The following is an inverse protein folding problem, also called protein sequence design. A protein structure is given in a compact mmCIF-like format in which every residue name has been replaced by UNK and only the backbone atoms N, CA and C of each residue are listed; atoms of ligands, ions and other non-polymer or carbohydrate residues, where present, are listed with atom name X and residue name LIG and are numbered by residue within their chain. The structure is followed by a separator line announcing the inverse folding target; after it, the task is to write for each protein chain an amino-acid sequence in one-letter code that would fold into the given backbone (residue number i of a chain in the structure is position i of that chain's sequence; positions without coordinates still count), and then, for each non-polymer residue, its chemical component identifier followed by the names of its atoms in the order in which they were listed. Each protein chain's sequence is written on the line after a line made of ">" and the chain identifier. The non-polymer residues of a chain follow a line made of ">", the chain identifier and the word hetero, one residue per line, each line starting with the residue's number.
data_IF_830798675252
#
_entry.id   IF_830798675252
#
_cell.length_a   1.000
_cell.length_b   1.000
_cell.length_c   1.000
_cell.angle_alpha   90.00
_cell.angle_beta   90.00
_cell.angle_gamma   90.00
#
_symmetry.space_group_name_H-M   'P 1'
#
loop_
_entity.id
_entity.type
_entity.pdbx_description
1 polymer ?
#
# COMPACT_ATOMS: atom_id res chain seq x y z
N UNK A 1 -0.99 15.12 -27.01
CA UNK A 1 -1.13 13.78 -26.92
C UNK A 1 -0.31 13.85 -25.25
N UNK A 2 -1.15 14.11 -24.43
CA UNK A 2 -0.36 14.18 -22.91
C UNK A 2 -0.91 12.73 -22.55
N UNK A 3 -0.10 11.96 -22.04
CA UNK A 3 0.08 10.56 -21.91
C UNK A 3 -0.39 10.92 -20.53
N UNK A 4 -1.71 10.06 -19.80
CA UNK A 4 -2.14 10.00 -18.79
C UNK A 4 -0.82 9.64 -17.61
N UNK A 5 -0.45 10.11 -16.97
CA UNK A 5 0.37 9.97 -15.93
C UNK A 5 -0.67 8.78 -14.88
N UNK A 6 -0.62 7.42 -15.39
CA UNK A 6 -0.97 6.88 -13.81
C UNK A 6 0.14 6.60 -13.44
N UNK A 7 0.34 7.29 -12.01
CA UNK A 7 1.20 6.88 -11.24
C UNK A 7 1.58 5.59 -10.73
N UNK A 8 1.78 4.32 -11.71
CA UNK A 8 2.06 3.25 -11.09
C UNK A 8 2.35 3.29 -9.75
N UNK A 9 1.75 2.52 -8.86
CA UNK A 9 1.84 2.10 -7.39
C UNK A 9 2.94 1.18 -7.59
N UNK A 10 3.78 2.52 -6.83
CA UNK A 10 5.51 1.97 -6.52
C UNK A 10 4.88 1.05 -4.86
N UNK A 11 5.10 -0.54 -5.88
CA UNK A 11 4.15 -1.54 -4.76
C UNK A 11 5.37 -2.15 -3.99
N UNK A 12 5.84 -1.65 -3.18
CA UNK A 12 6.35 -1.75 -2.06
C UNK A 12 5.06 -1.56 -0.88
N UNK A 13 4.16 -2.59 -0.98
CA UNK A 13 3.43 -2.72 0.17
C UNK A 13 3.31 -2.88 1.58
N UNK A 14 4.59 -2.39 2.00
CA UNK A 14 5.36 -2.82 3.47
C UNK A 14 4.05 -1.56 4.13
N UNK A 15 3.68 -0.56 3.78
CA UNK A 15 2.87 0.23 3.94
C UNK A 15 1.71 0.27 3.79
N UNK A 16 0.95 -0.55 2.94
CA UNK A 16 -0.23 -1.10 2.21
C UNK A 16 -0.84 -2.26 3.19
N UNK A 17 0.18 -3.03 3.63
CA UNK A 17 -0.27 -4.53 4.44
C UNK A 17 -0.99 -3.99 5.67
N UNK A 18 -0.57 -2.90 6.27
CA UNK A 18 -1.20 -2.22 7.55
C UNK A 18 -2.17 -1.44 7.04
N UNK A 19 -2.66 -1.12 6.05
CA UNK A 19 -3.30 -0.14 5.71
C UNK A 19 -4.86 -0.30 4.75
N UNK A 20 -4.67 -1.61 3.70
CA UNK A 20 -5.67 -1.86 2.97
C UNK A 20 -6.21 -3.14 2.73
N UNK A 21 -7.23 -3.54 2.73
CA UNK A 21 -7.86 -4.16 2.15
C UNK A 21 -9.54 -3.78 1.92
N UNK A 22 -10.24 -3.05 1.05
CA UNK A 22 -11.43 -2.32 0.72
C UNK A 22 -12.75 -3.92 0.96
N UNK A 23 -13.04 -4.69 1.79
CA UNK A 23 -14.17 -5.02 2.03
C UNK A 23 -14.55 -5.30 3.50
N UNK A 24 -15.16 -3.98 4.32
CA UNK A 24 -15.15 -4.10 5.52
C UNK A 24 -16.60 -3.22 5.48
N UNK A 25 -17.52 -3.87 4.85
CA UNK A 25 -19.24 -3.59 4.76
C UNK A 25 -19.36 -3.56 6.17
N UNK A 26 -20.10 -2.12 6.59
CA UNK A 26 -20.10 -1.60 8.18
C UNK A 26 -20.54 -2.48 9.17
N UNK A 27 -20.16 -2.70 10.13
CA UNK A 27 -19.99 -3.35 11.86
C UNK A 27 -20.50 -2.34 12.65
N UNK A 28 -22.02 -1.63 12.24
CA UNK A 28 -22.54 -0.41 13.20
C UNK A 28 -22.89 -2.03 14.17
N UNK A 29 -22.33 -2.19 15.68
CA UNK A 29 -22.72 -2.92 16.73
C UNK A 29 -23.30 -1.84 17.60
N UNK A 30 -24.50 -1.07 17.11
CA UNK A 30 -25.37 -1.47 18.29
C UNK A 30 -26.56 -1.96 18.27
N UNK A 31 -25.98 -3.34 19.16
CA UNK A 31 -26.94 -4.25 19.72
C UNK A 31 -28.37 -3.91 20.68
N UNK A 32 -29.39 -3.30 20.47
CA UNK A 32 -30.64 -3.51 20.34
C UNK A 32 -31.73 -3.30 19.31
N UNK A 33 -32.53 -4.27 19.02
CA UNK A 33 -34.00 -4.32 19.15
C UNK A 33 -34.88 -5.01 18.27
N UNK A 34 -35.17 -6.43 18.95
CA UNK A 34 -36.29 -7.13 18.12
C UNK A 34 -36.95 -6.43 17.33
N UNK A 35 -37.76 -7.26 16.18
CA UNK A 35 -39.14 -6.98 15.52
C UNK A 35 -38.93 -7.90 14.16
N UNK A 36 -40.33 -9.15 14.59
CA UNK A 36 -40.80 -10.25 13.99
C UNK A 36 -41.57 -9.96 12.44
N UNK A 37 -41.55 -10.75 11.57
CA UNK A 37 -42.21 -11.71 10.43
C UNK A 37 -42.52 -10.32 9.68
N UNK A 38 -42.17 -10.84 8.74
CA UNK A 38 -43.84 -11.07 7.46
C UNK A 38 -43.18 -11.83 5.81
N UNK A 39 -44.35 -12.75 5.86
CA UNK A 39 -44.08 -13.65 4.92
C UNK A 39 -44.84 -13.57 3.52
N UNK A 40 -44.28 -14.65 2.41
CA UNK A 40 -44.64 -14.92 1.17
C UNK A 40 -44.40 -13.78 -0.50
N UNK A 41 -45.22 -14.16 -1.14
CA UNK A 41 -43.80 -15.24 -2.05
C UNK A 41 -43.72 -14.79 -3.80
N UNK A 42 -43.11 -15.68 -4.55
CA UNK A 42 -42.70 -15.10 -5.96
C UNK A 42 -43.62 -15.64 -6.77
N UNK A 43 -43.88 -14.60 -7.44
CA UNK A 43 -44.68 -14.97 -9.06
C UNK A 43 -43.99 -14.56 -10.36
N UNK A 44 -44.62 -15.08 -11.60
CA UNK A 44 -43.54 -15.61 -12.45
C UNK A 44 -43.97 -15.59 -13.56
N UNK A 45 -42.81 -15.67 -14.86
CA UNK A 45 -42.65 -15.89 -15.82
C UNK A 45 -43.01 -15.24 -17.15
N UNK A 46 -42.85 -14.43 -17.94
CA UNK A 46 -42.51 -14.58 -19.91
C UNK A 46 -43.75 -13.67 -20.64
N UNK A 47 -43.85 -13.77 -21.62
CA UNK A 47 -42.77 -14.24 -23.25
C UNK A 47 -42.50 -12.35 -23.90
N UNK A 48 -41.51 -13.08 -24.78
CA UNK A 48 -41.36 -12.86 -25.82
C UNK A 48 -42.18 -11.49 -26.54
N UNK A 49 -42.12 -10.73 -27.51
CA UNK A 49 -42.26 -10.80 -28.87
C UNK A 49 -41.59 -9.40 -29.59
N UNK A 50 -41.13 -9.36 -31.28
CA UNK A 50 -40.17 -9.16 -31.65
C UNK A 50 -40.48 -7.74 -32.35
N UNK A 51 -40.17 -6.63 -32.71
CA UNK A 51 -39.93 -6.08 -33.66
C UNK A 51 -38.81 -5.71 -34.45
N UNK A 52 -39.07 -5.58 -35.73
CA UNK A 52 -37.53 -5.39 -36.86
C UNK A 52 -37.68 -4.20 -36.96
N UNK A 53 -36.61 -3.94 -37.01
CA UNK A 53 -35.57 -2.30 -37.99
C UNK A 53 -36.77 -1.05 -37.82
N UNK A 54 -35.54 0.51 -38.33
CA UNK A 54 -34.41 0.48 -38.67
C UNK A 54 -33.21 0.72 -38.46
N UNK A 55 -31.91 0.34 -38.50
CA UNK A 55 -31.02 1.02 -38.60
C UNK A 55 -30.85 2.32 -38.48
N UNK A 56 -31.08 3.16 -37.43
CA UNK A 56 -30.45 4.46 -37.39
C UNK A 56 -28.98 4.63 -37.10
N UNK A 57 -27.99 4.84 -37.77
CA UNK A 57 -26.67 4.65 -37.84
C UNK A 57 -26.29 6.26 -36.56
N UNK A 58 -25.12 5.46 -35.56
CA UNK A 58 -25.33 6.59 -34.65
C UNK A 58 -24.38 7.70 -35.15
N UNK A 59 -25.14 8.98 -35.23
CA UNK A 59 -24.34 10.26 -35.26
C UNK A 59 -23.02 9.86 -34.56
N UNK A 60 -22.21 10.50 -35.12
CA UNK A 60 -20.58 11.16 -34.37
C UNK A 60 -21.31 11.97 -33.54
N UNK A 61 -21.61 12.17 -32.20
CA UNK A 61 -21.76 12.90 -31.36
C UNK A 61 -20.00 13.40 -31.09
N UNK A 62 -19.79 14.23 -31.89
CA UNK A 62 -18.56 14.88 -31.19
C UNK A 62 -18.32 14.46 -29.59
N UNK A 63 -16.86 13.80 -29.20
CA UNK A 63 -16.85 13.35 -28.25
C UNK A 63 -16.67 14.94 -27.26
N UNK A 64 -17.25 15.00 -26.58
CA UNK A 64 -16.63 16.30 -25.64
C UNK A 64 -15.47 16.08 -24.92
N UNK A 65 -14.93 17.29 -25.00
CA UNK A 65 -13.67 16.63 -24.21
C UNK A 65 -13.95 15.85 -22.49
N UNK A 66 -13.87 14.63 -22.66
CA UNK A 66 -13.67 14.18 -21.46
C UNK A 66 -13.17 14.71 -20.14
N UNK A 67 -13.99 15.12 -19.09
CA UNK A 67 -13.38 16.65 -18.11
C UNK A 67 -12.41 16.00 -17.63
N UNK A 68 -11.36 16.54 -17.99
CA UNK A 68 -9.76 16.48 -17.09
C UNK A 68 -10.15 16.41 -15.58
N UNK A 69 -10.27 15.51 -15.48
CA UNK A 69 -10.01 14.80 -13.89
C UNK A 69 -9.01 15.47 -13.79
N UNK A 70 -8.92 16.93 -12.58
CA UNK A 70 -8.47 17.36 -11.85
C UNK A 70 -7.53 16.66 -11.84
N UNK A 71 -5.64 16.41 -11.72
CA UNK A 71 -4.98 15.57 -10.73
C UNK A 71 -5.51 15.75 -9.56
N UNK A 72 -5.83 15.53 -8.17
CA UNK A 72 -6.45 15.70 -6.86
C UNK A 72 -5.18 16.52 -6.52
N UNK A 73 -4.79 17.95 -6.18
CA UNK A 73 -3.68 18.45 -6.12
C UNK A 73 -3.45 17.95 -4.51
N UNK A 74 -2.23 17.14 -4.58
CA UNK A 74 -1.93 16.78 -3.24
C UNK A 74 -1.39 18.18 -2.63
N UNK A 75 -1.99 17.84 -1.39
CA UNK A 75 -1.69 19.48 -0.39
C UNK A 75 0.00 18.66 -0.43
N UNK A 76 0.78 19.29 0.04
CA UNK A 76 2.12 19.33 0.68
C UNK A 76 2.26 18.37 1.88
N UNK A 77 1.04 18.70 3.16
CA UNK A 77 1.16 17.98 4.13
C UNK A 77 0.58 16.64 3.75
N UNK A 78 -0.19 16.27 2.74
CA UNK A 78 -0.57 14.75 2.73
C UNK A 78 0.52 14.22 1.75
N UNK A 79 1.42 14.22 1.73
CA UNK A 79 2.90 13.80 1.17
C UNK A 79 3.69 12.68 2.07
N UNK A 80 3.47 11.44 2.23
CA UNK A 80 4.10 11.14 3.50
C UNK A 80 5.64 10.78 3.62
N UNK A 81 6.12 11.59 4.64
CA UNK A 81 7.34 11.84 5.02
C UNK A 81 8.51 10.18 4.96
N UNK A 82 8.92 9.86 4.01
CA UNK A 82 9.69 8.51 4.10
C UNK A 82 10.91 8.49 4.37
N UNK A 83 11.33 7.96 5.08
CA UNK A 83 12.41 6.95 5.74
C UNK A 83 13.18 5.92 5.54
N UNK A 84 14.15 6.03 4.85
CA UNK A 84 15.19 4.42 4.89
C UNK A 84 16.48 4.54 6.00
N UNK A 85 16.85 3.52 6.32
CA UNK A 85 18.36 3.48 6.90
C UNK A 85 19.01 2.90 6.51
N UNK A 86 20.63 2.95 6.46
CA UNK A 86 21.38 1.95 6.57
C UNK A 86 21.57 0.82 7.26
N UNK A 87 21.14 -0.44 6.45
CA UNK A 87 21.19 -1.95 6.76
C UNK A 87 22.63 -2.32 7.56
N UNK A 88 22.82 -2.81 8.10
CA UNK A 88 23.37 -4.08 9.01
C UNK A 88 22.99 -5.67 8.32
N UNK A 89 23.87 -6.54 8.11
CA UNK A 89 23.22 -8.08 7.80
C UNK A 89 22.86 -8.15 9.16
N UNK A 90 22.85 -7.80 10.62
CA UNK A 90 22.18 -8.00 11.94
C UNK A 90 20.71 -7.53 11.88
N UNK A 91 20.61 -6.37 11.53
CA UNK A 91 19.54 -5.56 11.92
C UNK A 91 18.05 -6.36 10.25
N UNK A 92 18.78 -6.03 9.06
CA UNK A 92 17.70 -6.66 8.49
C UNK A 92 17.40 -8.25 8.92
N UNK A 93 18.54 -9.22 9.62
CA UNK A 93 18.06 -10.35 9.72
C UNK A 93 16.90 -9.96 10.99
N UNK A 94 17.33 -9.11 11.82
CA UNK A 94 16.31 -9.55 12.91
C UNK A 94 14.92 -9.05 12.90
N UNK A 95 15.16 -7.49 11.70
CA UNK A 95 13.56 -7.30 10.84
C UNK A 95 12.84 -8.42 10.20
N UNK A 96 13.74 -8.99 9.76
CA UNK A 96 12.55 -10.11 8.54
C UNK A 96 12.16 -11.48 10.18
N UNK A 97 13.24 -11.39 11.17
CA UNK A 97 12.93 -12.34 11.82
C UNK A 97 11.50 -12.04 12.62
N UNK A 98 11.53 -10.66 13.04
CA UNK A 98 10.34 -9.96 13.61
C UNK A 98 8.85 -9.79 12.84
N UNK A 99 9.06 -9.65 12.05
CA UNK A 99 8.29 -9.86 10.55
C UNK A 99 7.67 -11.13 10.50
N UNK A 100 8.20 -12.16 10.64
CA UNK A 100 7.43 -13.41 10.34
C UNK A 100 6.86 -14.31 11.98
N UNK A 101 7.53 -13.57 12.72
CA UNK A 101 6.75 -13.39 14.51
C UNK A 101 5.78 -13.13 14.34
N UNK A 102 5.55 -11.46 13.80
CA UNK A 102 4.06 -10.81 14.00
C UNK A 102 3.09 -10.82 13.17
N UNK A 103 3.61 -11.08 11.74
CA UNK A 103 2.52 -10.72 11.09
C UNK A 103 1.30 -11.68 10.83
N UNK A 104 1.21 -13.25 11.29
CA UNK A 104 0.57 -13.74 11.22
C UNK A 104 -0.37 -13.84 12.53
N UNK A 105 0.39 -12.73 13.48
CA UNK A 105 0.11 -12.94 15.06
C UNK A 105 -1.29 -11.65 14.98
N UNK A 106 -0.86 -10.92 14.36
CA UNK A 106 -1.68 -9.64 14.50
C UNK A 106 -2.64 -9.60 13.28
N UNK A 107 -2.44 -9.98 12.16
CA UNK A 107 -3.04 -9.56 11.08
C UNK A 107 -4.37 -9.44 11.34
N UNK A 108 -5.29 -10.40 11.84
CA UNK A 108 -6.73 -10.15 12.25
C UNK A 108 -7.21 -9.10 13.12
N UNK A 109 -5.85 -8.07 13.94
CA UNK A 109 -6.14 -7.27 14.78
C UNK A 109 -6.72 -5.87 14.26
N UNK A 110 -7.29 -5.70 13.13
CA UNK A 110 -7.58 -4.44 12.78
C UNK A 110 -6.61 -3.25 12.57
N UNK A 111 -5.49 -3.70 12.36
CA UNK A 111 -4.26 -2.89 12.37
C UNK A 111 -4.56 -1.74 11.61
N UNK A 112 -5.26 -2.13 10.02
CA UNK A 112 -5.95 -1.52 8.55
C UNK A 112 -7.03 0.00 9.24
N UNK A 113 -7.30 -0.24 10.92
CA UNK A 113 -8.51 0.88 10.98
C UNK A 113 -7.61 1.66 11.30
N UNK A 114 -5.94 2.34 11.54
CA UNK A 114 -5.56 3.08 12.18
C UNK A 114 -4.65 3.65 10.89
N UNK A 115 -4.40 4.98 10.91
CA UNK A 115 -3.33 5.88 9.81
C UNK A 115 -1.79 5.13 10.25
N UNK A 116 -1.27 5.11 11.70
CA UNK A 116 -0.07 4.41 11.63
C UNK A 116 0.29 3.54 12.26
N UNK A 117 1.17 2.64 12.67
CA UNK A 117 1.53 1.88 13.22
C UNK A 117 1.19 2.42 15.12
N UNK A 118 1.48 3.47 15.33
CA UNK A 118 2.20 4.23 16.45
C UNK A 118 0.80 4.26 17.07
N UNK A 119 0.01 4.83 16.26
CA UNK A 119 -1.87 5.02 17.02
C UNK A 119 -2.22 3.57 17.05
N UNK A 120 -1.95 2.44 16.27
CA UNK A 120 -2.46 1.44 16.94
C UNK A 120 -1.66 0.85 17.94
N UNK A 121 -0.51 1.29 18.41
CA UNK A 121 -0.31 0.41 19.50
C UNK A 121 -0.37 1.64 20.82
N UNK A 122 -0.44 2.57 20.24
CA UNK A 122 -1.42 3.60 21.85
C UNK A 122 -2.13 3.25 21.77
N UNK A 123 -3.24 3.29 20.96
CA UNK A 123 -5.13 3.22 20.95
C UNK A 123 -5.04 1.45 21.48
N UNK A 124 -4.80 0.55 21.30
CA UNK A 124 -5.15 -1.10 21.32
C UNK A 124 -4.08 -1.46 22.54
N UNK A 125 -4.57 -2.58 22.91
CA UNK A 125 -4.35 -3.29 23.61
C UNK A 125 -3.28 -4.89 23.04
N UNK A 126 -4.46 -4.67 21.37
CA UNK A 126 -3.25 -5.93 20.38
C UNK A 126 -1.80 -4.65 20.38
N UNK A 127 -1.96 -3.82 19.68
CA UNK A 127 -0.69 -2.57 19.07
C UNK A 127 0.18 -2.86 20.15
N UNK A 128 0.14 -2.50 21.78
CA UNK A 128 0.82 -3.06 22.82
C UNK A 128 1.44 -4.20 22.61
N UNK A 129 0.85 -5.31 22.75
CA UNK A 129 1.40 -6.40 22.53
C UNK A 129 2.37 -6.83 21.32
N UNK A 130 1.73 -6.03 20.70
CA UNK A 130 3.11 -5.81 18.80
C UNK A 130 4.19 -5.52 19.62
N UNK A 131 4.49 -3.83 20.01
CA UNK A 131 4.97 -3.51 20.44
C UNK A 131 6.66 -4.29 21.61
N UNK A 132 5.88 -5.05 22.67
CA UNK A 132 6.33 -5.99 23.13
C UNK A 132 6.74 -7.15 22.62
N UNK A 133 6.18 -7.73 21.46
CA UNK A 133 6.68 -8.62 20.81
C UNK A 133 8.14 -8.05 19.95
N UNK A 134 8.24 -6.95 18.90
CA UNK A 134 9.07 -6.19 18.52
C UNK A 134 10.50 -6.21 19.38
N UNK A 135 10.09 -5.45 20.52
CA UNK A 135 11.41 -5.63 21.66
C UNK A 135 12.31 -6.71 21.81
N UNK A 136 11.27 -7.69 21.90
CA UNK A 136 12.26 -8.71 22.01
C UNK A 136 13.35 -9.08 20.73
N UNK A 137 13.11 -8.70 19.86
CA UNK A 137 14.06 -8.61 18.71
C UNK A 137 15.10 -7.30 19.02
N UNK A 138 15.08 -6.75 19.71
CA UNK A 138 16.36 -5.66 20.45
C UNK A 138 15.81 -4.22 19.60
N UNK A 139 14.63 -4.01 19.06
CA UNK A 139 13.83 -3.08 18.43
C UNK A 139 13.67 -1.85 19.83
N UNK A 140 13.86 -0.85 19.47
CA UNK A 140 13.65 0.37 20.14
C UNK A 140 12.11 0.31 20.92
N UNK A 141 11.15 0.40 19.54
CA UNK A 141 9.64 0.66 19.59
C UNK A 141 8.93 0.36 18.07
N UNK A 142 8.26 0.35 17.99
CA UNK A 142 7.04 0.93 16.59
C UNK A 142 7.69 0.90 15.44
N UNK A 143 8.29 1.92 15.63
CA UNK A 143 8.98 2.87 14.80
C UNK A 143 10.30 2.62 14.12
N UNK A 144 10.61 2.17 15.08
CA UNK A 144 12.42 1.53 14.56
C UNK A 144 12.52 0.35 13.84
N UNK A 145 11.74 -0.44 14.32
CA UNK A 145 11.19 -1.43 13.66
C UNK A 145 10.58 -1.37 12.05
N UNK A 146 9.22 -0.70 11.90
CA UNK A 146 9.08 -0.66 10.78
C UNK A 146 9.99 0.27 9.94
N UNK A 147 10.23 0.89 10.40
CA UNK A 147 11.74 1.90 9.51
C UNK A 147 12.52 0.96 9.09
N UNK A 148 13.40 0.11 9.81
CA UNK A 148 14.16 -1.33 9.85
C UNK A 148 13.45 -1.88 8.37
N UNK A 149 11.98 -2.60 8.67
CA UNK A 149 11.61 -3.12 7.86
C UNK A 149 11.34 -2.84 6.34
N UNK A 150 10.95 -1.29 6.25
CA UNK A 150 10.97 -0.89 5.29
C UNK A 150 11.82 -0.75 4.62
N UNK A 151 12.93 -0.01 5.15
CA UNK A 151 14.10 -0.16 4.42
C UNK A 151 14.60 -1.71 3.79
N UNK A 152 14.54 -3.00 4.64
CA UNK A 152 14.51 -3.80 4.01
C UNK A 152 13.92 -4.51 2.08
N UNK A 153 12.41 -3.42 2.65
CA UNK A 153 11.38 -4.09 1.61
C UNK A 153 11.86 -2.67 0.10
N UNK A 154 12.21 -1.84 0.35
CA UNK A 154 12.94 -1.04 -0.37
C UNK A 154 13.89 -1.70 -1.29
N UNK A 155 14.92 -2.26 -0.05
CA UNK A 155 16.48 -2.76 -0.65
C UNK A 155 16.31 -4.23 -1.64
N UNK A 156 14.81 -5.08 -1.65
CA UNK A 156 14.64 -6.24 -1.68
C UNK A 156 13.63 -6.15 -3.41
N UNK A 157 12.70 -4.85 -2.91
CA UNK A 157 12.11 -4.47 -4.74
C UNK A 157 13.55 -4.14 -5.42
N UNK A 158 14.29 -3.50 -4.87
CA UNK A 158 15.70 -2.88 -5.79
C UNK A 158 16.31 -3.88 -6.17
N UNK A 159 16.83 -5.26 -5.71
CA UNK A 159 17.24 -6.18 -6.23
C UNK A 159 16.49 -7.24 -6.58
N UNK A 160 15.65 -7.00 -6.76
CA UNK A 160 14.67 -8.40 -7.45
C UNK A 160 14.09 -7.65 -9.05
N UNK A 161 13.03 -6.59 -8.83
CA UNK A 161 12.45 -6.07 -10.06
C UNK A 161 13.23 -4.43 -10.59
N UNK A 162 14.50 -4.41 -10.40
CA UNK A 162 15.19 -3.29 -10.13
C UNK A 162 14.24 -1.95 -9.63
N UNK A 163 13.55 -1.55 -9.08
CA UNK A 163 12.20 -0.86 -8.46
C UNK A 163 13.53 0.95 -8.52
N UNK A 164 14.54 0.95 -8.18
CA UNK A 164 14.91 2.12 -8.17
C UNK A 164 14.81 2.72 -9.42
N UNK A 165 14.89 2.00 -10.73
CA UNK A 165 14.68 2.62 -12.23
C UNK A 165 13.38 3.25 -12.63
N UNK A 166 12.50 2.77 -12.21
CA UNK A 166 10.81 3.15 -12.12
C UNK A 166 11.06 4.36 -11.25
N UNK A 167 11.45 4.62 -9.67
CA UNK A 167 11.09 5.55 -9.13
C UNK A 167 11.94 7.12 -9.50
N UNK A 168 13.48 6.51 -9.96
CA UNK A 168 14.09 7.91 -10.87
C UNK A 168 13.46 8.19 -11.79
N UNK A 169 12.79 7.17 -13.01
CA UNK A 169 11.92 7.81 -13.75
C UNK A 169 11.04 8.88 -13.23
N UNK A 170 9.95 7.82 -12.19
CA UNK A 170 8.93 9.04 -11.34
C UNK A 170 9.47 10.34 -11.30
N UNK A 171 10.71 10.33 -10.17
CA UNK A 171 11.31 11.76 -10.00
C UNK A 171 11.69 12.91 -11.34
N UNK A 172 11.94 12.15 -12.59
CA UNK A 172 12.38 13.19 -13.60
C UNK A 172 10.93 13.34 -14.02
N UNK A 173 9.75 12.71 -14.02
CA UNK A 173 8.82 13.25 -14.59
C UNK A 173 7.96 14.15 -14.24
N UNK A 174 7.86 13.84 -12.10
CA UNK A 174 7.55 15.09 -11.32
C UNK A 174 8.70 16.27 -11.63
N UNK A 175 9.74 16.43 -11.86
CA UNK A 175 10.91 17.48 -11.75
C UNK A 175 10.23 18.57 -13.20
N UNK A 176 9.95 17.97 -14.48
CA UNK A 176 9.55 18.54 -15.49
C UNK A 176 7.99 19.01 -15.39
N UNK A 177 7.29 18.46 -14.38
CA UNK A 177 6.01 18.33 -14.45
C UNK A 177 5.24 20.23 -14.40
N UNK A 178 5.41 21.11 -14.60
CA UNK A 178 4.14 22.38 -14.33
C UNK A 178 2.85 22.58 -13.66
N UNK A 179 2.14 21.53 -13.81
CA UNK A 179 1.46 21.64 -12.99
C UNK A 179 1.43 21.36 -11.51
N UNK A 180 1.95 21.01 -10.89
CA UNK A 180 2.72 20.50 -9.71
C UNK A 180 3.87 21.95 -9.18
N UNK A 181 3.42 22.72 -7.96
CA UNK A 181 3.73 23.43 -7.66
C UNK A 181 5.39 23.15 -6.75
N UNK A 182 6.71 24.13 -6.32
CA UNK A 182 7.97 23.79 -5.80
C UNK A 182 7.44 22.92 -4.93
N UNK A 183 6.74 23.35 -3.75
CA UNK A 183 6.61 22.48 -2.28
C UNK A 183 6.47 21.15 -2.77
N UNK A 184 5.23 20.98 -3.04
CA UNK A 184 4.84 19.94 -3.53
C UNK A 184 5.77 18.84 -4.15
N UNK A 185 6.17 19.18 -5.54
CA UNK A 185 7.25 18.90 -5.73
C UNK A 185 8.73 18.02 -5.06
N UNK A 186 8.98 19.38 -4.43
CA UNK A 186 10.07 19.08 -3.62
C UNK A 186 10.22 17.82 -2.90
N UNK A 187 8.89 18.21 -2.13
CA UNK A 187 8.56 16.91 -1.18
C UNK A 187 8.27 15.45 -1.41
N UNK A 188 7.57 15.29 -2.31
CA UNK A 188 7.47 14.55 -3.65
C UNK A 188 8.47 13.63 -4.01
N UNK A 189 9.73 14.05 -4.30
CA UNK A 189 11.21 14.02 -4.76
C UNK A 189 11.37 13.36 -3.76
N UNK A 190 11.77 14.35 -2.51
CA UNK A 190 12.37 14.17 -1.52
C UNK A 190 11.52 12.28 -0.31
N UNK A 191 10.31 12.21 -0.56
CA UNK A 191 9.49 10.90 -0.26
C UNK A 191 10.21 9.87 -1.26
N UNK A 192 10.32 10.18 -2.82
CA UNK A 192 10.93 8.96 -3.71
C UNK A 192 12.25 8.35 -4.17
N UNK A 193 13.05 9.69 -3.53
CA UNK A 193 14.14 9.26 -3.06
C UNK A 193 14.80 8.72 -2.21
N UNK A 194 13.81 8.69 -0.48
CA UNK A 194 14.36 7.68 0.35
C UNK A 194 13.76 5.84 -0.12
N UNK A 195 13.17 6.35 -0.96
CA UNK A 195 12.61 4.73 -1.11
C UNK A 195 13.93 4.34 -2.15
N UNK A 196 14.33 4.80 -2.52
CA UNK A 196 15.55 4.58 -3.70
C UNK A 196 16.48 3.67 -2.53
N UNK A 197 17.38 2.31 -2.85
CA UNK A 197 18.01 1.57 -1.82
C UNK A 197 19.26 1.79 -2.08
N UNK A 198 20.15 2.09 -1.02
CA UNK A 198 21.87 2.26 -1.13
C UNK A 198 22.44 0.96 -1.81
N UNK A 199 23.62 0.81 -2.49
CA UNK A 199 24.41 -0.14 -2.92
C UNK A 199 24.22 -0.88 -1.70
N UNK A 200 24.84 -0.82 -0.80
CA UNK A 200 25.11 -1.48 0.37
C UNK A 200 23.94 -2.26 1.09
N UNK A 201 22.44 -1.92 1.00
CA UNK A 201 21.40 -1.93 1.67
C UNK A 201 20.90 -3.44 0.29
N UNK A 202 21.08 -2.82 -0.78
CA UNK A 202 21.22 -4.52 -2.00
C UNK A 202 21.65 -5.32 -1.90
N UNK A 203 23.07 -4.81 -1.20
CA UNK A 203 24.07 -6.32 -1.17
C UNK A 203 23.71 -6.81 -0.04
N UNK A 204 23.56 -6.23 0.98
CA UNK A 204 22.70 -6.91 2.02
C UNK A 204 21.83 -7.81 2.20
N UNK A 205 20.51 -7.41 1.09
CA UNK A 205 19.64 -7.96 0.68
C UNK A 205 20.35 -9.77 -0.13
N UNK A 206 20.92 -9.13 -0.57
CA UNK A 206 21.42 -10.23 -2.06
C UNK A 206 22.26 -11.40 -1.23
N UNK A 207 22.98 -10.77 -0.24
CA UNK A 207 23.74 -11.79 0.61
C UNK A 207 22.32 -12.88 1.21
N UNK A 208 21.34 -12.36 2.27
CA UNK A 208 20.40 -12.64 2.59
C UNK A 208 19.54 -13.64 1.30
N UNK A 209 19.13 -13.30 0.34
CA UNK A 209 18.70 -14.42 -1.08
C UNK A 209 19.45 -15.22 -1.06
N UNK A 210 20.48 -15.75 -0.52
CA UNK A 210 21.32 -16.64 -1.14
C UNK A 210 21.64 -17.78 0.46
N UNK A 211 20.91 -17.06 1.84
CA UNK A 211 20.59 -17.85 2.91
C UNK A 211 19.12 -18.60 2.68
N UNK A 212 18.91 -19.89 2.72
CA UNK A 212 17.88 -20.87 2.17
C UNK A 212 16.77 -20.24 3.44
N UNK A 213 17.23 -19.78 4.62
CA UNK A 213 16.46 -19.37 5.63
C UNK A 213 15.89 -17.85 5.39
N UNK A 214 16.88 -17.35 4.80
CA UNK A 214 16.39 -15.40 4.75
C UNK A 214 15.73 -15.30 3.34
N UNK A 215 16.08 -16.21 2.20
CA UNK A 215 15.25 -16.44 1.35
C UNK A 215 13.57 -16.67 1.25
N UNK A 216 13.42 -17.45 2.22
CA UNK A 216 12.14 -17.52 2.90
C UNK A 216 11.24 -16.80 2.86
N UNK A 217 12.12 -15.69 4.04
CA UNK A 217 11.16 -14.67 5.25
C UNK A 217 11.54 -13.74 3.65
N UNK A 218 12.36 -13.66 3.09
CA UNK A 218 12.18 -12.05 1.94
C UNK A 218 11.19 -12.13 1.54
N UNK A 219 10.60 -12.82 0.70
CA UNK A 219 9.25 -13.40 -0.27
C UNK A 219 8.20 -12.79 0.67
N UNK A 220 8.00 -12.87 1.73
CA UNK A 220 6.96 -12.66 3.02
C UNK A 220 6.64 -10.87 2.95
N UNK A 221 7.88 -10.39 2.47
CA UNK A 221 7.34 -8.89 1.90
C UNK A 221 6.62 -8.52 0.63
N UNK A 222 6.64 -9.97 -0.75
CA UNK A 222 5.40 -9.91 -1.58
C UNK A 222 4.36 -10.27 -1.58
N UNK A 223 4.15 -11.38 -0.64
CA UNK A 223 2.71 -11.92 -0.58
C UNK A 223 1.55 -10.99 -0.05
N UNK A 224 1.14 -10.42 -1.02
CA UNK A 224 -0.49 -9.81 -1.08
C UNK A 224 -1.18 -11.52 -0.98
N UNK A 225 -1.98 -11.66 0.22
CA UNK A 225 -2.63 -12.80 0.21
C UNK A 225 -3.77 -11.72 1.48
#
# INVERSE_FOLDING_TARGET
>A
MVRKFTIAAVSINLLVWLAASPDGAGAVKDQSRIGEEDKLPPSPTSPFSPHDDPEVAPEHKQDEPDPKVPFEALEPEDIPVVVSIELTIDLAKRALDALAEVRDKYNDQGIDEYETLEEFVRETEAGKRLENDIKRFGFKDITDWNTSISSVGFAYGAATVNEDDDIRQQISEIKIDPQIDAETKQKMISSLEAMIASDNNKSIIRQLMQDEYYSARLKLLDETE
#
